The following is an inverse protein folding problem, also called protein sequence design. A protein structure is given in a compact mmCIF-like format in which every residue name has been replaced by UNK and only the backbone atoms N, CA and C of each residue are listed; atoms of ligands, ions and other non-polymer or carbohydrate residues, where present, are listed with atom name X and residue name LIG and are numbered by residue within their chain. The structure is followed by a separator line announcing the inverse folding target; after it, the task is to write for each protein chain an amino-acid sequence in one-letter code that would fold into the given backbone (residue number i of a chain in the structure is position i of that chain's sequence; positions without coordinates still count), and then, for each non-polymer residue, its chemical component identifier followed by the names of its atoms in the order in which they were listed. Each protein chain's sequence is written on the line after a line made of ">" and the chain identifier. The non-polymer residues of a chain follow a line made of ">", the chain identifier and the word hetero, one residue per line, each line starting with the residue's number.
data_IF_189560007593
#
_entry.id   IF_189560007593
#
_cell.length_a   1.000
_cell.length_b   1.000
_cell.length_c   1.000
_cell.angle_alpha   90.00
_cell.angle_beta   90.00
_cell.angle_gamma   90.00
#
_symmetry.space_group_name_H-M   'P 1'
#
loop_
_entity.id
_entity.type
_entity.pdbx_description
1 polymer ?
#
# COMPACT_ATOMS: atom_id res chain seq x y z
N UNK A 1 -7.37 2.17 -11.94
CA UNK A 1 -6.01 3.72 -11.97
C UNK A 1 -6.71 4.67 -12.73
N UNK A 2 -6.70 4.74 -14.12
CA UNK A 2 -6.62 5.82 -14.85
C UNK A 2 -8.36 6.53 -14.48
N UNK A 3 -9.35 5.77 -14.46
CA UNK A 3 -10.90 5.94 -13.76
C UNK A 3 -10.44 6.47 -12.32
N UNK A 4 -10.22 6.38 -11.55
CA UNK A 4 -9.88 6.93 -9.95
C UNK A 4 -9.13 8.21 -10.48
N UNK A 5 -7.94 8.18 -11.28
CA UNK A 5 -7.55 9.59 -10.71
C UNK A 5 -8.15 10.39 -11.80
N UNK A 6 -9.26 10.43 -12.54
CA UNK A 6 -10.29 10.84 -13.30
C UNK A 6 -11.20 11.54 -12.60
N UNK A 7 -11.79 10.44 -11.69
CA UNK A 7 -12.72 10.73 -10.56
C UNK A 7 -11.69 12.12 -9.24
N UNK A 8 -10.65 11.79 -9.51
CA UNK A 8 -10.26 12.86 -8.31
C UNK A 8 -10.13 14.62 -8.65
N UNK A 9 -9.57 14.09 -9.87
CA UNK A 9 -9.56 15.31 -10.73
C UNK A 9 -10.78 15.97 -11.10
N UNK A 10 -11.94 15.34 -11.52
CA UNK A 10 -13.21 15.94 -11.30
C UNK A 10 -13.62 16.44 -9.87
N UNK A 11 -13.85 15.47 -8.65
CA UNK A 11 -13.82 16.43 -7.82
C UNK A 11 -13.08 17.36 -6.99
N UNK A 12 -11.78 17.59 -7.79
CA UNK A 12 -11.21 18.78 -7.32
C UNK A 12 -11.67 20.10 -8.26
N UNK A 13 -11.72 19.53 -9.42
CA UNK A 13 -12.09 20.69 -10.46
C UNK A 13 -13.62 21.27 -10.22
N UNK A 14 -14.61 20.31 -9.45
CA UNK A 14 -15.70 21.27 -8.95
C UNK A 14 -15.98 21.74 -7.56
N UNK A 15 -14.36 21.43 -6.77
CA UNK A 15 -14.57 21.59 -5.67
C UNK A 15 -15.76 20.88 -4.77
N UNK A 16 -15.93 19.72 -5.11
CA UNK A 16 -16.65 18.65 -4.53
C UNK A 16 -15.84 17.99 -3.50
N UNK A 17 -16.30 18.20 -2.23
CA UNK A 17 -15.45 17.31 -1.05
C UNK A 17 -16.06 16.25 -1.27
N UNK A 18 -15.63 14.61 -0.85
CA UNK A 18 -16.55 13.16 -0.62
C UNK A 18 -16.37 12.93 0.40
N UNK A 19 -17.58 11.85 0.79
CA UNK A 19 -17.56 11.34 2.02
C UNK A 19 -16.32 10.46 1.97
N UNK A 20 -15.71 9.92 3.05
CA UNK A 20 -14.85 8.90 3.38
C UNK A 20 -15.28 7.62 2.53
N UNK A 21 -16.24 7.23 2.93
CA UNK A 21 -16.34 6.05 2.15
C UNK A 21 -16.14 6.00 0.54
N UNK A 22 -16.25 7.48 -0.36
CA UNK A 22 -16.41 7.57 -1.77
C UNK A 22 -15.15 7.65 -2.27
N UNK A 23 -14.14 8.61 -0.87
CA UNK A 23 -13.11 8.66 -1.00
C UNK A 23 -12.36 7.22 -0.84
N UNK A 24 -12.06 6.28 -0.25
CA UNK A 24 -11.38 5.20 0.25
C UNK A 24 -11.79 4.44 -1.23
N UNK A 25 -12.99 3.96 -1.98
CA UNK A 25 -13.72 3.10 -3.26
C UNK A 25 -12.39 4.03 -4.00
N UNK A 26 -12.15 5.53 -4.26
CA UNK A 26 -11.42 5.57 -5.32
C UNK A 26 -10.00 5.89 -4.97
N UNK A 27 -9.57 5.77 -3.89
CA UNK A 27 -8.22 6.19 -3.77
C UNK A 27 -6.98 5.23 -2.90
N UNK A 28 -8.01 3.75 -2.56
CA UNK A 28 -7.32 2.98 -2.89
C UNK A 28 -7.17 2.47 -3.97
N UNK A 29 -7.65 2.51 -5.06
CA UNK A 29 -7.69 2.56 -6.70
C UNK A 29 -6.25 3.58 -6.99
N UNK A 30 -6.58 4.34 -7.35
CA UNK A 30 -5.54 5.87 -7.53
C UNK A 30 -4.27 5.69 -6.47
N UNK A 31 -4.19 5.12 -5.86
CA UNK A 31 -2.70 4.87 -4.85
C UNK A 31 -1.81 4.56 -5.66
N UNK A 32 -2.22 2.73 -6.34
CA UNK A 32 -0.96 2.57 -7.20
C UNK A 32 -0.81 1.32 -6.93
N UNK A 33 -0.86 0.79 -5.40
CA UNK A 33 -0.82 -0.18 -4.80
C UNK A 33 -1.21 -1.59 -5.12
N UNK A 34 -2.52 -1.50 -6.00
CA UNK A 34 -3.31 -2.48 -6.89
C UNK A 34 -2.25 -2.71 -7.23
N UNK A 35 -2.21 -2.06 -8.45
CA UNK A 35 -1.35 -2.36 -10.13
C UNK A 35 0.67 -2.45 -9.15
N UNK A 36 0.94 -1.69 -8.42
CA UNK A 36 2.47 -2.20 -8.02
C UNK A 36 2.50 -3.76 -7.74
N UNK A 37 1.26 -4.55 -6.92
CA UNK A 37 1.68 -5.58 -6.39
C UNK A 37 1.19 -6.39 -7.45
N UNK A 38 -0.22 -6.35 -8.39
CA UNK A 38 -0.04 -7.55 -9.55
C UNK A 38 0.53 -7.17 -10.49
N UNK A 39 1.51 -6.00 -10.72
CA UNK A 39 2.23 -6.21 -11.63
C UNK A 39 3.51 -7.56 -11.18
N UNK A 40 4.06 -6.84 -9.76
CA UNK A 40 5.18 -7.70 -9.75
C UNK A 40 5.02 -8.92 -9.75
N UNK A 41 3.48 -9.73 -9.60
CA UNK A 41 3.84 -11.01 -9.71
C UNK A 41 3.71 -11.54 -11.00
N UNK A 42 3.48 -10.90 -12.00
CA UNK A 42 3.75 -11.09 -13.68
C UNK A 42 5.17 -11.51 -13.51
N UNK A 43 6.10 -10.82 -12.80
CA UNK A 43 7.82 -10.77 -13.26
C UNK A 43 8.34 -12.27 -12.46
N UNK A 44 7.10 -12.62 -11.58
CA UNK A 44 7.91 -13.97 -10.98
C UNK A 44 7.34 -15.34 -11.37
N UNK A 45 6.78 -15.06 -13.15
CA UNK A 45 7.26 -16.65 -13.81
C UNK A 45 5.87 -17.55 -13.73
N UNK A 46 6.67 -18.67 -13.38
CA UNK A 46 5.24 -19.89 -13.23
C UNK A 46 4.49 -19.92 -12.16
N UNK A 47 4.92 -18.79 -11.15
CA UNK A 47 4.41 -19.07 -9.71
C UNK A 47 3.09 -18.14 -9.49
N UNK A 48 3.20 -16.98 -10.77
CA UNK A 48 1.52 -16.15 -10.75
C UNK A 48 0.98 -17.48 -11.76
N UNK A 49 0.23 -18.41 -10.84
CA UNK A 49 -0.45 -18.99 -12.14
C UNK A 49 -1.97 -18.69 -11.90
N UNK A 50 -2.75 -18.58 -12.90
CA UNK A 50 -4.26 -18.11 -12.36
C UNK A 50 -4.82 -18.87 -12.15
N UNK A 51 -5.12 -20.48 -11.51
CA UNK A 51 -5.26 -20.99 -9.88
C UNK A 51 -4.62 -20.31 -9.24
N UNK A 52 -3.76 -19.37 -8.87
CA UNK A 52 -3.28 -18.73 -7.92
C UNK A 52 -3.83 -17.89 -7.20
N UNK A 53 -4.81 -17.14 -8.51
CA UNK A 53 -5.84 -16.02 -7.77
C UNK A 53 -7.22 -16.49 -7.95
N UNK A 54 -7.46 -18.18 -8.58
CA UNK A 54 -9.08 -18.65 -8.54
C UNK A 54 -9.48 -19.03 -7.36
N UNK A 55 -8.87 -19.09 -6.29
CA UNK A 55 -9.39 -19.69 -4.97
C UNK A 55 -8.56 -19.40 -3.70
N UNK A 56 -8.07 -17.90 -4.11
CA UNK A 56 -7.27 -17.43 -2.75
C UNK A 56 -8.22 -15.73 -2.45
N UNK A 57 -8.36 -15.73 -0.64
CA UNK A 57 -8.78 -14.53 -0.60
C UNK A 57 -8.01 -13.62 -1.28
N UNK A 58 -7.37 -13.60 -2.15
CA UNK A 58 -5.64 -13.04 -2.56
C UNK A 58 -6.40 -11.33 -2.36
N UNK A 59 -7.28 -10.87 -2.87
CA UNK A 59 -7.87 -9.74 -3.21
C UNK A 59 -8.37 -9.21 -1.92
N UNK A 60 -8.58 -9.62 -0.74
CA UNK A 60 -8.47 -8.93 0.81
C UNK A 60 -7.19 -8.83 1.29
N UNK A 61 -6.35 -9.56 0.95
CA UNK A 61 -5.02 -9.13 1.80
C UNK A 61 -4.46 -8.28 0.44
N UNK A 62 -5.14 -7.85 -0.80
CA UNK A 62 -4.51 -6.68 -1.49
C UNK A 62 -5.56 -5.43 -0.97
N UNK A 63 -6.52 -5.63 -0.26
CA UNK A 63 -7.32 -4.68 -0.01
C UNK A 63 -7.05 -3.59 1.05
N UNK A 64 -6.26 -4.69 2.17
CA UNK A 64 -5.87 -4.10 3.48
C UNK A 64 -4.46 -3.65 3.32
N UNK A 65 -3.57 -4.03 2.27
CA UNK A 65 -2.38 -3.62 2.08
C UNK A 65 -2.88 -2.04 1.24
N UNK A 66 -3.03 -2.12 0.48
CA UNK A 66 -3.56 -0.69 0.05
C UNK A 66 -4.30 -0.02 0.70
N UNK A 67 -5.17 0.30 1.60
CA UNK A 67 -5.75 1.06 2.83
C UNK A 67 -4.13 1.22 3.59
N UNK A 68 -3.52 0.05 4.36
CA UNK A 68 -2.37 0.56 5.28
C UNK A 68 -1.53 1.51 4.32
N UNK A 69 -1.04 1.26 3.11
CA UNK A 69 -0.22 2.48 2.45
C UNK A 69 -1.15 3.57 1.56
N UNK A 70 -1.96 3.65 1.88
CA UNK A 70 -3.26 4.68 1.53
C UNK A 70 -2.98 5.52 2.78
N UNK A 71 -3.12 5.42 4.05
CA UNK A 71 -3.19 5.76 5.17
C UNK A 71 -1.83 6.05 5.74
N UNK A 72 -0.79 5.61 5.35
CA UNK A 72 0.22 5.68 5.86
C UNK A 72 0.97 7.12 4.73
N UNK A 73 0.66 7.34 3.02
CA UNK A 73 1.01 8.44 2.47
C UNK A 73 -0.23 9.53 3.22
N UNK A 74 -0.91 9.00 3.40
CA UNK A 74 -2.08 10.05 3.85
C UNK A 74 -1.75 11.22 5.42
N UNK A 75 -1.44 10.70 5.59
CA UNK A 75 -0.97 11.16 7.43
C UNK A 75 -0.30 12.28 7.01
N UNK A 76 1.02 12.59 6.09
CA UNK A 76 1.57 13.92 5.87
C UNK A 76 1.28 14.27 5.62
N UNK A 77 -0.04 14.51 4.85
CA UNK A 77 -1.04 15.67 4.59
C UNK A 77 -1.55 16.18 5.27
N UNK A 78 -1.96 15.68 6.79
CA UNK A 78 -2.86 16.17 7.40
C UNK A 78 -2.14 16.88 8.46
N UNK A 79 -2.87 18.44 8.86
CA UNK A 79 -2.51 18.71 9.59
C UNK A 79 -3.28 18.55 11.35
N UNK A 80 -4.20 18.38 11.42
CA UNK A 80 -5.11 18.32 12.43
C UNK A 80 -4.56 17.19 13.80
N UNK A 81 -3.91 17.05 14.60
CA UNK A 81 -3.84 16.36 15.61
C UNK A 81 -4.47 15.17 15.46
N UNK A 82 -5.94 15.06 16.19
CA UNK A 82 -7.23 14.39 16.30
C UNK A 82 -6.99 13.22 15.01
N UNK A 83 -6.69 13.95 13.71
CA UNK A 83 -6.99 13.24 12.57
C UNK A 83 -5.98 12.12 12.65
N UNK A 84 -4.65 12.99 13.07
CA UNK A 84 -3.46 12.24 13.06
C UNK A 84 -3.38 10.84 13.87
N UNK A 85 -4.11 10.98 15.30
CA UNK A 85 -4.03 9.84 15.58
C UNK A 85 -5.04 8.85 15.80
N UNK A 86 -6.32 9.06 15.03
CA UNK A 86 -6.88 7.97 14.15
C UNK A 86 -6.30 7.30 13.15
N UNK A 87 -5.82 8.43 11.98
CA UNK A 87 -4.79 7.66 11.44
C UNK A 87 -3.42 6.69 11.60
N UNK A 88 -3.24 7.08 12.75
CA UNK A 88 -2.20 5.92 13.73
C UNK A 88 -2.56 4.99 14.21
N UNK A 89 -4.14 5.31 14.58
CA UNK A 89 -4.78 3.77 15.39
C UNK A 89 -5.08 2.59 14.22
N UNK A 90 -5.73 3.12 12.93
CA UNK A 90 -6.42 2.60 11.57
C UNK A 90 -4.77 1.93 10.73
N UNK A 91 -4.06 2.53 10.99
CA UNK A 91 -2.49 2.00 10.53
C UNK A 91 -2.03 0.66 11.19
N UNK A 92 -2.54 0.84 12.52
CA UNK A 92 -2.07 0.14 13.75
C UNK A 92 -3.21 -1.45 13.96
N UNK A 93 -4.10 -0.71 13.63
CA UNK A 93 -5.44 -2.05 13.11
C UNK A 93 -5.04 -3.05 11.76
N UNK A 94 -5.11 -2.07 10.66
CA UNK A 94 -4.69 -2.54 9.54
C UNK A 94 -3.45 -3.75 9.98
N UNK A 95 -1.99 -3.40 10.17
CA UNK A 95 -1.11 -3.94 10.48
C UNK A 95 -1.08 -5.43 11.35
N UNK A 96 -2.39 -5.45 12.10
CA UNK A 96 -3.55 -6.79 12.84
C UNK A 96 -3.71 -7.57 11.99
N UNK A 97 -4.53 -6.99 11.63
CA UNK A 97 -5.49 -7.52 10.14
C UNK A 97 -4.24 -7.80 8.90
N UNK A 98 -3.35 -7.83 8.62
CA UNK A 98 -2.53 -7.80 7.76
C UNK A 98 -1.67 -9.26 8.44
N UNK A 99 -1.07 -9.41 10.08
CA UNK A 99 -0.67 -10.52 10.15
C UNK A 99 -1.64 -11.66 10.85
N UNK A 100 -2.99 -11.42 11.08
CA UNK A 100 -3.98 -12.31 11.51
C UNK A 100 -4.38 -13.11 9.63
N UNK A 101 -4.52 -11.98 9.10
CA UNK A 101 -4.58 -13.20 7.51
C UNK A 101 -3.09 -13.59 7.12
N UNK A 102 -2.44 -13.71 7.06
CA UNK A 102 -1.10 -14.07 7.36
C UNK A 102 -0.93 -15.45 7.99
N UNK A 103 -1.73 -15.50 9.37
CA UNK A 103 -1.29 -16.80 9.41
C UNK A 103 -2.63 -17.63 9.40
N UNK A 104 -3.62 -17.44 8.42
CA UNK A 104 -4.57 -18.28 7.69
C UNK A 104 -4.22 -19.22 6.34
N UNK A 105 -4.49 -20.64 7.01
CA UNK A 105 -4.09 -21.49 5.73
C UNK A 105 -4.61 -21.09 4.58
N UNK A 106 -3.83 -21.52 3.64
CA UNK A 106 -4.49 -20.46 2.34
C UNK A 106 -3.47 -21.29 1.08
N UNK A 107 -4.07 -21.43 -0.39
CA UNK A 107 -3.65 -22.12 -0.91
C UNK A 107 -2.93 -21.46 -2.00
N UNK A 108 -2.76 -20.45 -1.82
CA UNK A 108 -1.92 -19.17 -2.32
C UNK A 108 -0.36 -19.49 -1.89
N UNK A 109 0.04 -19.76 -2.61
CA UNK A 109 1.91 -19.63 -3.01
C UNK A 109 2.36 -18.89 -2.18
N UNK A 110 3.41 -19.63 -1.58
CA UNK A 110 4.14 -19.05 -0.05
C UNK A 110 4.77 -17.62 -0.95
N UNK A 111 5.63 -17.28 -2.43
CA UNK A 111 6.36 -16.39 -2.75
C UNK A 111 5.34 -15.30 -2.96
N UNK A 112 3.84 -15.10 -3.50
CA UNK A 112 2.99 -14.73 -3.95
C UNK A 112 2.90 -13.60 -2.66
N UNK A 113 2.43 -14.18 -1.34
CA UNK A 113 2.37 -13.54 -0.58
C UNK A 113 3.45 -12.63 0.33
N UNK A 114 4.69 -13.27 0.08
CA UNK A 114 5.89 -12.68 1.02
C UNK A 114 6.09 -11.60 -0.33
N UNK A 115 5.96 -11.28 -1.54
CA UNK A 115 6.13 -10.37 -2.29
C UNK A 115 4.86 -9.28 -1.40
N UNK A 116 3.75 -9.51 -0.97
CA UNK A 116 2.58 -8.21 -0.27
C UNK A 116 3.20 -7.95 0.41
N UNK A 117 3.87 -8.80 1.87
CA UNK A 117 4.19 -8.82 3.15
C UNK A 117 5.76 -7.55 2.88
N UNK A 118 6.49 -7.64 1.69
CA UNK A 118 7.73 -7.16 1.38
C UNK A 118 7.27 -5.55 1.24
N UNK A 119 6.44 -5.95 0.11
CA UNK A 119 5.91 -4.54 -0.02
C UNK A 119 5.36 -3.59 0.73
N UNK A 120 4.44 -4.15 1.53
CA UNK A 120 3.59 -3.27 2.99
C UNK A 120 4.75 -2.97 3.79
N UNK A 121 6.28 -3.51 3.94
CA UNK A 121 7.16 -3.43 4.82
C UNK A 121 8.06 -2.22 4.00
N UNK A 122 8.08 -2.42 2.60
CA UNK A 122 8.96 -1.18 2.06
C UNK A 122 8.24 -0.07 2.27
N UNK A 123 6.65 0.09 2.15
CA UNK A 123 5.99 1.47 2.53
C UNK A 123 6.26 1.97 3.79
N UNK A 124 6.00 1.07 4.68
CA UNK A 124 5.95 1.25 6.17
C UNK A 124 7.68 2.14 6.03
N UNK A 125 9.01 1.45 5.55
CA UNK A 125 9.91 2.37 5.40
C UNK A 125 9.97 4.09 4.62
N UNK A 126 9.15 3.91 3.27
CA UNK A 126 9.13 5.46 2.31
C UNK A 126 8.39 5.89 3.32
N UNK A 127 6.97 5.72 3.97
CA UNK A 127 6.39 6.84 4.91
C UNK A 127 6.83 6.72 6.64
N UNK A 128 8.05 6.20 6.72
CA UNK A 128 7.93 6.49 8.31
C UNK A 128 8.36 7.75 8.82
N UNK A 129 9.48 8.82 7.99
CA UNK A 129 9.43 9.47 8.49
C UNK A 129 9.17 11.33 7.81
N UNK A 130 8.37 10.56 6.51
CA UNK A 130 7.57 11.83 6.06
C UNK A 130 7.26 11.23 4.45
N UNK A 131 6.55 11.88 3.78
CA UNK A 131 6.56 11.38 2.45
C UNK A 131 7.99 11.22 1.68
N UNK A 132 9.01 10.23 1.89
CA UNK A 132 10.23 9.26 1.07
C UNK A 132 9.98 9.33 -0.23
N UNK A 133 8.62 9.32 -0.81
CA UNK A 133 8.48 9.07 -2.37
C UNK A 133 8.36 10.29 -2.83
N UNK A 134 7.53 11.36 -2.41
CA UNK A 134 7.61 13.04 -2.79
C UNK A 134 9.10 13.56 -2.59
N UNK A 135 9.92 13.02 -1.04
CA UNK A 135 11.20 14.05 -0.85
C UNK A 135 12.20 12.90 -0.33
N UNK A 136 12.74 12.49 -2.00
CA UNK A 136 13.36 11.54 -1.80
C UNK A 136 14.93 11.51 -0.95
N UNK A 137 15.35 12.69 -0.28
CA UNK A 137 16.09 12.65 0.60
C UNK A 137 15.77 12.33 2.38
N UNK A 138 15.09 11.34 2.28
CA UNK A 138 14.67 11.15 3.92
C UNK A 138 15.08 9.82 3.03
N UNK A 139 15.15 8.73 2.13
CA UNK A 139 15.55 7.69 2.04
C UNK A 139 16.91 7.81 1.60
N UNK A 140 17.70 8.55 1.30
CA UNK A 140 18.57 8.59 1.29
C UNK A 140 20.02 7.58 1.44
N UNK A 141 20.05 7.75 3.04
CA UNK A 141 20.99 7.00 3.82
C UNK A 141 20.73 5.37 3.82
N UNK A 142 19.27 5.03 3.60
CA UNK A 142 18.26 3.19 2.92
C UNK A 142 19.05 3.09 1.60
N UNK A 143 18.96 4.00 0.81
CA UNK A 143 19.41 3.60 -0.42
C UNK A 143 21.00 3.53 -0.28
N UNK A 144 21.76 3.96 0.00
CA UNK A 144 23.25 4.10 0.52
C UNK A 144 23.62 3.12 0.42
N UNK A 145 22.93 2.67 1.72
CA UNK A 145 23.19 1.51 2.61
C UNK A 145 22.88 0.04 1.91
N UNK A 146 21.63 0.33 1.06
CA UNK A 146 21.53 -1.00 0.22
C UNK A 146 22.08 -0.91 -1.16
N UNK A 147 22.46 0.31 -2.06
CA UNK A 147 22.90 0.19 -3.04
C UNK A 147 24.50 0.76 -3.31
N UNK A 148 24.81 1.25 -2.46
CA UNK A 148 26.20 1.79 -2.74
C UNK A 148 27.17 1.22 -1.80
N UNK A 149 26.76 1.17 0.10
CA UNK A 149 28.02 0.99 0.83
C UNK A 149 28.04 -0.69 0.97
N UNK A 150 29.02 -1.14 0.61
CA UNK A 150 29.22 -2.36 0.90
C UNK A 150 29.31 -2.94 2.37
N UNK A 151 28.79 -3.98 2.95
CA UNK A 151 28.28 -4.36 4.24
C UNK A 151 30.11 -5.45 4.17
N UNK A 152 30.60 -4.79 4.63
CA UNK A 152 32.16 -4.94 5.59
C UNK A 152 32.12 -6.55 6.43
#
# INVERSE_FOLDING_TARGET
>A
MLRSYLAEAKWRNEGYVPTVEEYLQVSLISSGYPMVTTTSFLSMGKVATTDAFGGCPMTLRLLALSLLCRLMNDIHGVSEEETVKLFREEIANAWKDINEEWLKPTPAPMPLLERIMNLARAMDVIYKDGDGFTNSYILKDYVASLLKDPVL
#
